data_IF_480049177083
#
_entry.id   IF_480049177083
#
_cell.length_a   1.000
_cell.length_b   1.000
_cell.length_c   1.000
_cell.angle_alpha   90.00
_cell.angle_beta   90.00
_cell.angle_gamma   90.00
#
_symmetry.space_group_name_H-M   'P 1'
#
loop_
_entity.id
_entity.type
_entity.pdbx_description
1 polymer ?
#
# COMPACT_ATOMS: atom_id res chain seq x y z
N UNK A 1 16.53 -8.73 -7.33
CA UNK A 1 15.27 -8.44 -7.28
C UNK A 1 14.16 -8.90 -6.56
N UNK A 2 13.69 -9.21 -6.11
CA UNK A 2 12.61 -9.73 -5.89
C UNK A 2 11.24 -8.22 -6.62
N UNK A 3 10.16 -8.41 -7.18
CA UNK A 3 9.54 -8.20 -6.99
C UNK A 3 8.87 -7.21 -5.30
N UNK A 4 8.36 -6.24 -5.40
CA UNK A 4 7.72 -6.00 -3.94
C UNK A 4 6.43 -6.77 -4.25
N UNK A 5 5.82 -6.95 -2.67
CA UNK A 5 4.24 -8.17 -2.42
C UNK A 5 3.30 -6.52 -2.84
N UNK A 6 2.76 -7.35 -3.93
CA UNK A 6 1.47 -7.40 -4.27
C UNK A 6 -0.05 -7.61 -2.78
N UNK A 7 -0.10 -6.53 -2.34
CA UNK A 7 -1.19 -7.08 -1.64
C UNK A 7 -2.73 -6.25 -1.50
N UNK A 8 -2.94 -6.01 -2.87
CA UNK A 8 -4.09 -5.73 -3.83
C UNK A 8 -5.15 -7.13 -2.92
N UNK A 9 -6.61 -6.56 -2.26
CA UNK A 9 -7.46 -7.72 -2.05
C UNK A 9 -8.08 -7.69 -3.30
N UNK A 10 -9.18 -9.29 -3.13
CA UNK A 10 -9.66 -9.80 -3.93
C UNK A 10 -10.43 -8.66 -4.78
N UNK A 11 -11.50 -8.33 -3.82
CA UNK A 11 -12.66 -7.32 -4.12
C UNK A 11 -12.09 -5.77 -4.82
N UNK A 12 -11.15 -5.37 -4.91
CA UNK A 12 -10.23 -4.58 -5.49
C UNK A 12 -9.66 -5.00 -6.72
N UNK A 13 -9.54 -5.87 -6.84
CA UNK A 13 -9.18 -6.74 -8.12
C UNK A 13 -10.28 -6.58 -9.06
N UNK A 14 -11.36 -6.58 -8.51
CA UNK A 14 -12.67 -7.27 -9.45
C UNK A 14 -13.16 -5.55 -10.07
N UNK A 15 -12.64 -5.13 -9.52
CA UNK A 15 -12.88 -3.66 -9.98
C UNK A 15 -11.97 -2.83 -11.24
N UNK A 16 -11.00 -3.73 -10.78
CA UNK A 16 -9.71 -3.49 -11.73
C UNK A 16 -9.64 -3.59 -12.98
N UNK A 17 -9.70 -2.31 -14.06
CA UNK A 17 -10.08 -2.44 -15.50
C UNK A 17 -8.72 -1.40 -15.75
N UNK A 18 -8.05 -1.53 -16.77
CA UNK A 18 -7.52 -0.45 -17.82
C UNK A 18 -7.99 0.35 -17.53
N UNK A 19 -9.00 1.22 -17.31
CA UNK A 19 -9.59 2.50 -17.11
C UNK A 19 -9.84 3.04 -15.75
N UNK A 20 -10.25 1.79 -14.55
CA UNK A 20 -10.72 2.57 -13.72
C UNK A 20 -9.14 2.60 -12.86
N UNK A 21 -9.35 3.99 -12.20
CA UNK A 21 -8.48 4.74 -11.68
C UNK A 21 -8.87 4.68 -10.41
N UNK A 22 -7.79 5.07 -8.83
CA UNK A 22 -8.10 4.58 -7.79
C UNK A 22 -6.53 4.90 -7.03
N UNK A 23 -6.15 4.28 -6.11
CA UNK A 23 -5.17 5.03 -4.73
C UNK A 23 -4.40 3.99 -4.86
N UNK A 24 -3.22 4.05 -5.47
CA UNK A 24 -1.64 3.03 -4.85
C UNK A 24 -0.95 3.97 -3.68
N UNK A 25 -1.08 2.32 -2.56
CA UNK A 25 -0.22 2.45 -1.27
C UNK A 25 0.43 1.32 -1.38
N UNK A 26 2.34 2.43 -0.97
CA UNK A 26 3.44 1.60 -1.38
C UNK A 26 4.11 2.46 0.09
N UNK A 27 4.76 0.84 0.24
CA UNK A 27 5.84 0.98 1.58
C UNK A 27 7.22 1.05 0.56
N UNK A 28 7.76 2.00 0.82
CA UNK A 28 9.31 1.96 -0.15
C UNK A 28 10.42 2.35 1.71
N UNK A 29 11.71 1.64 1.16
CA UNK A 29 12.56 2.12 2.31
C UNK A 29 12.98 3.49 2.42
N UNK A 30 12.96 4.02 3.60
CA UNK A 30 13.79 5.05 3.87
C UNK A 30 14.94 5.23 4.37
N UNK A 31 15.58 5.62 3.15
CA UNK A 31 17.13 6.04 3.70
C UNK A 31 17.64 6.77 4.71
N UNK A 32 16.68 8.17 5.27
CA UNK A 32 16.38 9.02 5.90
C UNK A 32 16.50 8.73 7.35
N UNK A 33 15.62 7.71 7.34
CA UNK A 33 15.93 7.27 8.99
C UNK A 33 17.00 6.55 9.35
N UNK A 34 17.74 6.27 10.72
CA UNK A 34 18.68 5.52 11.35
C UNK A 34 17.78 3.77 11.80
N UNK A 35 16.78 3.53 11.65
CA UNK A 35 16.23 2.79 11.74
C UNK A 35 16.32 1.15 10.80
N UNK A 36 16.77 0.09 11.49
CA UNK A 36 17.37 -0.72 10.55
C UNK A 36 15.59 -1.35 9.90
N UNK A 37 15.79 -1.18 8.59
CA UNK A 37 14.51 -1.56 7.50
C UNK A 37 13.75 -0.97 7.66
N UNK A 38 14.16 0.91 7.96
CA UNK A 38 12.92 1.84 7.97
C UNK A 38 12.73 1.68 6.62
N UNK A 39 11.33 1.84 6.46
CA UNK A 39 9.97 2.16 5.30
C UNK A 39 9.49 3.47 5.59
N UNK A 40 8.65 3.89 4.48
CA UNK A 40 7.79 5.12 4.77
C UNK A 40 6.41 4.74 3.83
N UNK A 41 5.31 5.03 4.23
CA UNK A 41 4.07 4.78 2.92
C UNK A 41 3.77 6.21 1.94
N UNK A 42 3.66 5.79 0.97
CA UNK A 42 3.68 6.75 0.12
C UNK A 42 2.09 6.11 -0.58
N UNK A 43 1.51 7.13 -0.41
CA UNK A 43 -0.20 7.38 -1.36
C UNK A 43 -0.28 8.12 -2.24
N UNK A 44 -0.35 7.55 -3.60
CA UNK A 44 -0.25 7.83 -4.97
C UNK A 44 -1.97 8.22 -5.39
N UNK A 45 -2.79 8.79 -5.30
CA UNK A 45 -3.92 8.84 -5.74
C UNK A 45 -4.04 8.80 -7.57
N UNK A 46 -5.02 8.58 -8.08
CA UNK A 46 -5.31 8.67 -9.64
C UNK A 46 -4.44 8.03 -10.77
N UNK A 47 -4.14 6.78 -10.45
CA UNK A 47 -3.56 5.72 -11.00
C UNK A 47 -4.59 4.24 -11.18
N UNK A 48 -4.06 3.89 -12.36
CA UNK A 48 -4.81 2.45 -12.76
C UNK A 48 -4.20 1.68 -11.96
N UNK A 49 -4.40 0.03 -11.73
CA UNK A 49 -3.49 -1.16 -11.11
C UNK A 49 -2.67 -1.41 -11.87
N UNK A 50 -2.39 -1.51 -12.78
CA UNK A 50 -1.73 -1.38 -14.04
C UNK A 50 -0.30 -0.10 -13.86
N UNK A 51 -0.30 0.89 -13.77
CA UNK A 51 0.40 1.49 -13.10
C UNK A 51 1.08 0.88 -11.79
N UNK A 52 -0.06 0.90 -10.60
CA UNK A 52 0.07 0.88 -9.27
C UNK A 52 1.16 -0.82 -9.42
N UNK A 53 1.28 -1.48 -10.17
CA UNK A 53 1.80 -2.51 -10.48
C UNK A 53 3.34 -2.31 -10.80
N UNK A 54 3.60 -1.58 -11.57
CA UNK A 54 4.64 -1.09 -12.23
C UNK A 54 5.81 -0.43 -11.58
N UNK A 55 4.65 0.75 -10.56
CA UNK A 55 5.08 1.56 -9.83
C UNK A 55 5.59 0.77 -8.40
N UNK A 56 4.77 -0.68 -7.65
CA UNK A 56 5.10 -1.04 -6.68
C UNK A 56 6.42 -2.32 -6.91
N UNK A 57 6.67 -2.71 -8.14
CA UNK A 57 7.49 -3.62 -8.28
C UNK A 57 9.14 -3.27 -7.28
N UNK A 58 9.47 -2.01 -6.98
CA UNK A 58 10.43 -1.18 -6.75
C UNK A 58 10.00 -1.06 -5.00
N UNK A 59 8.68 -1.60 -4.06
CA UNK A 59 8.62 -1.28 -2.75
C UNK A 59 8.64 -2.36 -2.29
N UNK A 60 8.61 -2.62 -1.06
CA UNK A 60 8.94 -3.67 -0.06
C UNK A 60 7.64 -4.44 -0.31
N UNK A 61 5.99 -3.30 -0.26
CA UNK A 61 4.56 -3.86 -0.90
C UNK A 61 4.22 -2.99 -1.02
N UNK A 62 3.21 -3.28 -1.52
CA UNK A 62 2.38 -2.31 -2.09
C UNK A 62 0.86 -3.02 -2.55
N UNK A 63 -0.30 -2.18 -2.28
CA UNK A 63 -1.66 -2.09 -2.76
C UNK A 63 -2.51 -1.10 -3.20
N UNK A 64 -3.39 -1.75 -4.21
CA UNK A 64 -4.13 -0.93 -4.80
C UNK A 64 -5.76 -1.43 -4.26
N UNK A 65 -6.40 0.41 -3.96
CA UNK A 65 -8.18 0.49 -3.95
C UNK A 65 -8.47 1.08 -5.10
N UNK A 66 -9.88 0.72 -5.34
CA UNK A 66 -10.24 0.80 -6.33
C UNK A 66 -11.39 2.78 -5.90
N UNK A 67 -10.55 3.16 -4.92
CA UNK A 67 -11.28 4.47 -4.71
C UNK A 67 -10.17 5.24 -4.97
N UNK A 68 -10.54 6.64 -5.09
CA UNK A 68 -9.24 8.29 -5.20
C UNK A 68 -9.61 8.40 -3.25
N UNK A 69 -8.31 8.55 -2.91
CA UNK A 69 -7.39 8.83 -1.14
C UNK A 69 -7.44 10.22 -1.58
N UNK A 70 -7.40 11.01 -0.57
CA UNK A 70 -7.19 12.17 -0.29
C UNK A 70 -5.53 12.56 0.29
N UNK A 71 -4.25 12.35 -0.53
CA UNK A 71 -3.25 12.30 -0.05
C UNK A 71 -2.96 13.27 1.48
N UNK A 72 -3.86 14.30 1.23
CA UNK A 72 -3.42 15.28 2.26
C UNK A 72 -4.08 15.06 3.60
N UNK A 73 -5.14 14.50 3.38
CA UNK A 73 -5.81 13.65 4.58
C UNK A 73 -5.25 12.31 5.56
N UNK A 74 -5.01 12.92 6.68
CA UNK A 74 -4.58 11.51 7.11
C UNK A 74 -5.26 10.61 7.67
N UNK A 75 -6.89 10.93 7.63
CA UNK A 75 -7.87 9.69 8.15
C UNK A 75 -7.60 8.65 6.92
N UNK A 76 -7.38 9.15 5.78
CA UNK A 76 -6.79 8.33 4.15
C UNK A 76 -5.70 8.06 3.90
N UNK A 77 -4.50 8.32 4.44
CA UNK A 77 -3.03 8.00 4.11
C UNK A 77 -2.54 7.39 5.78
N UNK A 78 -2.96 7.18 6.50
CA UNK A 78 -2.07 6.85 7.88
C UNK A 78 -3.08 5.01 8.03
N UNK A 79 -2.60 4.16 8.24
CA UNK A 79 -2.79 3.24 8.74
C UNK A 79 -3.66 2.94 9.93
N UNK A 80 -4.93 3.30 10.56
CA UNK A 80 -5.54 3.66 11.74
C UNK A 80 -5.22 2.39 12.61
N UNK A 81 -5.40 3.14 13.72
CA UNK A 81 -5.69 1.54 14.92
C UNK A 81 -6.94 1.28 14.85
N UNK A 82 -7.28 0.16 15.75
CA UNK A 82 -6.41 -0.93 15.75
C UNK A 82 -5.53 -1.83 14.96
N UNK A 83 -5.05 -1.46 13.69
CA UNK A 83 -4.47 -2.06 12.59
C UNK A 83 -3.33 -2.36 12.91
N UNK A 84 -2.84 -1.02 13.02
CA UNK A 84 -1.54 -0.69 12.73
C UNK A 84 -1.01 -1.46 14.01
N UNK A 85 -0.23 -1.86 13.76
CA UNK A 85 0.65 -2.99 14.72
C UNK A 85 0.55 -3.69 14.87
N UNK A 86 -0.48 -4.74 14.14
CA UNK A 86 -0.91 -5.87 14.32
C UNK A 86 -0.55 -6.94 13.98
N UNK A 87 -0.23 -8.08 14.21
CA UNK A 87 0.21 -9.29 13.15
C UNK A 87 -0.42 -9.38 12.04
N UNK A 88 0.35 -9.81 10.79
CA UNK A 88 -0.15 -10.35 9.44
C UNK A 88 0.83 -11.40 9.02
N UNK A 89 -0.16 -11.74 7.84
CA UNK A 89 0.79 -12.94 7.39
C UNK A 89 0.97 -12.72 5.73
N UNK A 90 0.40 -11.67 5.16
CA UNK A 90 0.64 -11.47 3.79
C UNK A 90 -0.25 -9.92 3.35
N UNK A 91 -0.98 -9.86 4.00
CA UNK A 91 -2.03 -8.53 3.74
C UNK A 91 -2.56 -7.94 5.11
N UNK A 92 -3.23 -6.70 5.30
CA UNK A 92 -3.98 -6.10 6.07
C UNK A 92 -5.19 -5.80 5.88
N UNK A 93 -6.45 -6.61 6.95
CA UNK A 93 -7.92 -5.85 6.60
C UNK A 93 -8.36 -4.62 6.18
N UNK A 94 -7.65 -3.84 6.54
CA UNK A 94 -7.56 -2.29 6.05
C UNK A 94 -7.15 -2.10 4.84
N UNK A 95 -7.95 -1.18 4.02
CA UNK A 95 -7.22 -0.71 2.93
C UNK A 95 -6.26 0.28 2.93
N UNK A 96 -6.04 1.22 3.80
CA UNK A 96 -5.06 2.10 4.16
C UNK A 96 -3.67 0.79 4.84
N UNK A 97 -3.57 0.08 5.20
CA UNK A 97 -2.29 -0.67 5.58
C UNK A 97 -1.85 -1.36 4.73
N UNK A 98 -0.90 -1.58 5.00
CA UNK A 98 0.40 -2.75 4.10
C UNK A 98 0.73 -3.84 5.67
N UNK A 99 0.88 -5.22 5.31
CA UNK A 99 1.97 -6.01 5.67
C UNK A 99 3.20 -5.80 5.39
N UNK A 100 4.01 -5.30 6.69
CA UNK A 100 5.73 -5.12 6.79
C UNK A 100 5.89 -6.59 7.29
N UNK A 101 7.31 -6.93 7.37
CA UNK A 101 7.62 -7.67 8.05
C UNK A 101 6.75 -8.79 9.47
N UNK A 102 5.54 -8.66 8.85
CA UNK A 102 4.45 -9.54 9.69
C UNK A 102 3.82 -8.77 10.63
N UNK A 103 4.03 -6.59 10.22
CA UNK A 103 3.23 -6.46 11.24
C UNK A 103 2.15 -5.58 10.33
N UNK A 104 0.89 -4.75 10.16
CA UNK A 104 0.23 -4.02 9.77
C UNK A 104 0.62 -2.43 10.15
N UNK A 105 0.95 -1.95 9.24
CA UNK A 105 1.81 -0.73 9.14
C UNK A 105 0.80 0.46 7.89
#
# INVERSE_FOLDING_TARGET
>A
MQPGDNQTGDDALKEASSTTRGTGIFSVPDPTSQDYMAHKKVVVPDITYQECIRRGAFCIAYKWVARILDPDDPAETECPKPPNGMLCAGSCANDLCLCVNGICV
#
